data_IF_205328948693
#
_entry.id   IF_205328948693
#
_cell.length_a   1.000
_cell.length_b   1.000
_cell.length_c   1.000
_cell.angle_alpha   90.00
_cell.angle_beta   90.00
_cell.angle_gamma   90.00
#
_symmetry.space_group_name_H-M   'P 1'
#
loop_
_entity.id
_entity.type
_entity.pdbx_description
1 polymer ?
#
# COMPACT_ATOMS: atom_id res chain seq x y z
N UNK A 1 28.99 -7.29 13.75
CA UNK A 1 28.22 -6.37 14.48
C UNK A 1 27.89 -6.11 12.90
N UNK A 2 26.61 -5.99 12.40
CA UNK A 2 26.44 -4.98 11.52
C UNK A 2 25.07 -4.11 11.94
N UNK A 3 25.59 -2.81 11.19
CA UNK A 3 24.94 -1.43 11.36
C UNK A 3 24.22 -1.36 9.86
N UNK A 4 22.43 -1.38 10.37
CA UNK A 4 22.23 -0.76 8.93
C UNK A 4 21.80 0.99 8.82
N UNK A 5 22.33 1.43 7.82
CA UNK A 5 22.17 3.06 8.27
C UNK A 5 21.04 2.88 7.11
N UNK A 6 19.83 3.66 7.20
CA UNK A 6 18.98 4.41 5.97
C UNK A 6 18.70 5.19 5.92
N UNK A 7 18.90 5.56 4.16
CA UNK A 7 18.88 7.23 3.75
C UNK A 7 17.65 7.34 3.10
N UNK A 8 16.77 8.32 3.61
CA UNK A 8 15.07 8.61 3.46
C UNK A 8 15.19 8.68 1.86
N UNK A 9 14.15 8.35 1.38
CA UNK A 9 13.87 8.49 -0.29
C UNK A 9 12.40 8.84 -0.15
N UNK A 10 11.89 9.84 -0.85
CA UNK A 10 10.51 9.85 -1.32
C UNK A 10 10.53 8.94 -2.92
N UNK A 11 8.99 8.26 -2.59
CA UNK A 11 8.54 7.24 -3.56
C UNK A 11 7.03 7.69 -3.89
N UNK A 12 7.06 8.02 -5.41
CA UNK A 12 5.74 8.11 -5.68
C UNK A 12 4.99 6.39 -6.19
N UNK A 13 3.67 6.06 -5.87
CA UNK A 13 3.34 5.35 -6.39
C UNK A 13 2.10 5.94 -6.99
N UNK A 14 2.01 5.81 -8.12
CA UNK A 14 0.51 6.34 -9.41
C UNK A 14 -0.60 5.61 -8.95
N UNK A 15 -1.33 6.17 -8.77
CA UNK A 15 -2.38 5.72 -7.59
C UNK A 15 -3.26 4.83 -8.39
N UNK A 16 -3.34 4.54 -9.59
CA UNK A 16 -4.03 3.29 -10.57
C UNK A 16 -3.81 1.69 -9.86
N UNK A 17 -2.29 1.92 -9.15
CA UNK A 17 -1.86 0.62 -8.68
C UNK A 17 -2.25 0.68 -7.34
N UNK A 18 -2.42 1.39 -6.70
CA UNK A 18 -3.13 1.48 -5.13
C UNK A 18 -4.34 0.51 -4.96
N UNK A 19 -5.54 0.43 -5.76
CA UNK A 19 -5.74 -1.03 -5.62
C UNK A 19 -5.45 -2.14 -5.29
N UNK A 20 -4.82 -2.77 -6.34
CA UNK A 20 -4.26 -3.75 -6.81
C UNK A 20 -3.44 -4.00 -5.43
N UNK A 21 -2.30 -3.19 -4.96
CA UNK A 21 -1.56 -3.12 -4.18
C UNK A 21 -2.39 -3.25 -2.62
N UNK A 22 -3.10 -2.86 -2.18
CA UNK A 22 -3.68 -2.63 -1.01
C UNK A 22 -4.81 -4.37 -1.25
N UNK A 23 -5.28 -4.89 -2.42
CA UNK A 23 -5.30 -5.90 -2.43
C UNK A 23 -4.57 -7.22 -2.24
N UNK A 24 -3.57 -6.83 -2.86
CA UNK A 24 -2.37 -8.28 -2.73
C UNK A 24 -2.10 -7.55 -0.92
N UNK A 25 -1.33 -7.12 -0.26
CA UNK A 25 -1.01 -6.26 1.06
C UNK A 25 -2.55 -7.05 1.82
N UNK A 26 -3.86 -7.35 1.73
CA UNK A 26 -4.84 -7.89 2.05
C UNK A 26 -4.32 -9.41 2.29
N UNK A 27 -4.69 -9.83 1.05
CA UNK A 27 -4.39 -11.50 0.62
C UNK A 27 -2.81 -11.85 1.16
N UNK A 28 -1.92 -10.89 1.14
CA UNK A 28 -0.77 -11.33 2.49
C UNK A 28 -0.94 -11.27 3.76
N UNK A 29 -1.91 -10.98 4.20
CA UNK A 29 -2.38 -10.59 6.16
C UNK A 29 -3.46 -11.73 5.79
N UNK A 30 -4.34 -12.69 5.10
CA UNK A 30 -5.02 -12.92 4.88
C UNK A 30 -6.50 -12.75 6.61
N UNK A 31 -6.97 -13.57 7.01
CA UNK A 31 -7.50 -13.22 7.94
C UNK A 31 -7.82 -12.36 9.07
N UNK A 32 -5.89 -11.57 8.77
CA UNK A 32 -6.15 -10.82 10.24
C UNK A 32 -6.18 -8.98 9.17
N UNK A 33 -5.88 -9.44 7.60
CA UNK A 33 -6.40 -7.96 7.22
C UNK A 33 -7.66 -6.82 7.51
N UNK A 34 -8.55 -7.48 8.49
CA UNK A 34 -9.24 -6.59 8.94
C UNK A 34 -8.97 -5.66 10.55
N UNK A 35 -8.31 -6.19 10.69
CA UNK A 35 -7.46 -6.06 12.15
C UNK A 35 -6.29 -5.36 12.20
N UNK A 36 -5.66 -5.69 11.03
CA UNK A 36 -4.36 -4.29 10.97
C UNK A 36 -4.74 -3.23 10.66
N UNK A 37 -4.11 -1.87 10.69
CA UNK A 37 -4.07 -0.74 10.55
C UNK A 37 -3.20 -0.49 9.50
N UNK A 38 -4.23 0.07 8.16
CA UNK A 38 -3.43 0.63 6.87
C UNK A 38 -2.76 1.30 7.00
N UNK A 39 -1.09 1.29 6.73
CA UNK A 39 -0.47 2.32 6.44
C UNK A 39 0.36 2.27 5.17
N UNK A 40 0.73 3.52 4.77
CA UNK A 40 1.86 3.66 3.51
C UNK A 40 2.82 3.01 3.40
N UNK A 41 2.94 2.28 4.65
CA UNK A 41 4.41 1.30 4.49
C UNK A 41 4.06 -0.18 3.63
N UNK A 42 2.53 -0.69 4.07
CA UNK A 42 1.97 -1.47 3.41
C UNK A 42 1.77 -1.45 2.44
N UNK A 43 1.85 -0.47 1.53
CA UNK A 43 1.78 -0.20 -0.22
C UNK A 43 3.27 -0.76 -0.36
N UNK A 44 3.93 0.16 -0.01
CA UNK A 44 5.60 0.27 -0.37
C UNK A 44 6.09 -1.11 -0.52
N UNK A 45 6.14 -1.38 0.44
CA UNK A 45 6.55 -2.77 1.00
C UNK A 45 5.67 -3.94 -0.54
N UNK A 46 4.73 -3.62 -0.99
CA UNK A 46 3.98 -4.98 -1.72
C UNK A 46 4.71 -4.04 -3.13
N UNK A 47 4.88 -2.70 -2.98
CA UNK A 47 5.03 -2.29 -4.25
C UNK A 47 6.83 -2.85 -5.14
N UNK A 48 7.56 -3.08 -3.84
CA UNK A 48 8.95 -3.45 -3.92
C UNK A 48 8.70 -5.00 -4.19
N UNK A 49 7.94 -5.26 -3.97
CA UNK A 49 7.38 -7.54 -3.66
C UNK A 49 7.16 -7.53 -5.13
N UNK A 50 5.74 -6.62 -5.76
CA UNK A 50 5.64 -6.65 -7.19
C UNK A 50 6.80 -5.96 -8.21
N UNK A 51 8.20 -5.63 -8.12
CA UNK A 51 8.72 -4.94 -8.88
C UNK A 51 8.15 -4.05 -9.61
N UNK A 52 7.29 -3.37 -8.53
CA UNK A 52 7.25 -1.40 -9.44
C UNK A 52 8.36 -1.10 -9.20
N UNK A 53 9.33 -1.00 -8.36
CA UNK A 53 10.38 -0.30 -7.66
C UNK A 53 11.52 -1.05 -7.42
N UNK A 54 11.83 -1.21 -8.97
CA UNK A 54 12.85 -2.14 -9.13
C UNK A 54 14.22 -2.10 -8.66
N UNK A 55 14.73 -0.62 -8.46
CA UNK A 55 15.43 0.03 -7.55
C UNK A 55 16.12 -0.58 -6.12
N UNK A 56 14.83 -1.65 -5.58
CA UNK A 56 14.60 -1.75 -4.35
C UNK A 56 15.09 -3.17 -4.28
N UNK A 57 14.68 -3.47 -5.78
CA UNK A 57 14.48 -5.35 -5.55
C UNK A 57 15.79 -5.92 -4.82
N UNK A 58 16.84 -5.41 -4.41
CA UNK A 58 17.74 -5.72 -3.19
C UNK A 58 17.83 -5.86 -1.56
N UNK A 59 16.50 -4.97 -1.30
CA UNK A 59 15.51 -5.30 -0.47
C UNK A 59 14.72 -6.48 -0.13
N UNK A 60 14.56 -6.80 -0.88
CA UNK A 60 13.84 -8.45 -0.62
C UNK A 60 14.94 -9.20 -0.25
N UNK A 61 14.81 -9.82 1.12
CA UNK A 61 15.23 -11.12 1.55
C UNK A 61 15.03 -12.37 0.63
N UNK A 62 15.57 -13.39 1.59
CA UNK A 62 15.76 -14.79 0.98
C UNK A 62 14.12 -15.22 1.20
N UNK A 63 13.61 -15.11 2.29
CA UNK A 63 12.41 -15.24 2.90
C UNK A 63 11.14 -14.31 2.37
N UNK A 64 11.23 -13.57 0.83
CA UNK A 64 10.46 -12.55 0.44
C UNK A 64 10.17 -11.16 1.09
N UNK A 65 10.36 -11.05 2.42
CA UNK A 65 10.19 -9.73 3.01
C UNK A 65 11.24 -8.95 2.54
N UNK A 66 10.33 -7.25 2.60
CA UNK A 66 11.52 -6.07 2.14
C UNK A 66 11.88 -5.54 3.50
N UNK A 67 13.09 -5.49 3.50
CA UNK A 67 14.25 -4.51 4.21
C UNK A 67 14.15 -3.26 4.58
N UNK A 68 13.03 -2.42 4.71
CA UNK A 68 12.76 -0.87 4.53
C UNK A 68 11.79 -0.54 5.44
N UNK A 69 12.43 0.66 6.33
CA UNK A 69 11.89 1.33 7.48
C UNK A 69 10.92 2.54 6.89
N UNK A 70 10.09 2.43 6.61
CA UNK A 70 8.87 3.39 6.54
C UNK A 70 8.81 4.38 8.16
N UNK A 71 9.42 5.62 7.91
CA UNK A 71 9.60 6.39 9.05
C UNK A 71 8.21 5.92 9.97
N UNK A 72 8.50 5.68 11.35
CA UNK A 72 7.40 5.57 12.08
C UNK A 72 6.50 7.43 12.72
N UNK A 73 6.65 8.20 12.10
CA UNK A 73 5.85 9.35 12.01
C UNK A 73 5.30 9.07 10.53
N UNK A 74 5.32 8.53 10.11
CA UNK A 74 4.89 8.65 8.52
C UNK A 74 4.13 6.79 8.11
N UNK A 75 4.77 5.66 8.99
CA UNK A 75 3.67 5.14 9.05
C UNK A 75 2.38 4.95 10.12
N UNK A 76 1.63 6.32 10.32
CA UNK A 76 0.52 7.09 10.91
C UNK A 76 -0.40 6.42 9.99
N UNK A 77 -1.08 5.20 10.19
CA UNK A 77 -2.47 5.02 9.79
C UNK A 77 -3.18 5.86 8.87
N UNK A 78 -3.72 5.33 7.44
CA UNK A 78 -4.24 5.84 6.71
C UNK A 78 -5.64 6.24 7.38
N UNK A 79 -5.94 7.44 6.99
CA UNK A 79 -6.85 8.12 7.62
C UNK A 79 -8.50 8.38 6.28
N UNK A 80 -9.93 7.95 6.13
CA UNK A 80 -10.41 8.94 5.20
C UNK A 80 -11.85 8.73 6.64
N UNK A 81 -12.02 10.10 6.15
CA UNK A 81 -13.51 10.78 6.98
C UNK A 81 -12.74 10.72 8.45
N UNK A 82 -11.62 11.01 8.65
CA UNK A 82 -11.32 10.82 10.13
C UNK A 82 -11.47 9.59 11.21
N UNK A 83 -11.26 8.51 10.26
CA UNK A 83 -11.15 7.26 10.52
C UNK A 83 -10.20 6.80 10.29
N UNK A 84 -9.16 5.77 11.37
CA UNK A 84 -8.33 4.52 10.95
C UNK A 84 -8.82 3.79 9.81
N UNK A 85 -8.26 3.37 8.96
CA UNK A 85 -8.72 2.26 8.07
C UNK A 85 -7.67 1.16 8.19
N UNK A 86 -8.55 0.26 8.34
CA UNK A 86 -7.94 -1.71 8.20
C UNK A 86 -7.36 -1.28 6.76
N UNK A 87 -6.45 -2.36 6.52
CA UNK A 87 -6.27 -2.79 5.25
C UNK A 87 -6.89 -3.98 4.41
N UNK A 88 -8.14 -4.31 4.85
CA UNK A 88 -9.80 -4.25 4.45
C UNK A 88 -10.19 -3.02 3.72
N UNK A 89 -10.57 -1.99 5.01
CA UNK A 89 -11.54 -1.26 4.85
C UNK A 89 -10.73 -0.30 3.59
N UNK A 90 -9.09 -0.01 3.77
CA UNK A 90 -8.73 1.21 2.48
C UNK A 90 -9.09 -0.19 1.23
N UNK A 91 -8.91 -0.95 1.01
CA UNK A 91 -9.06 -1.92 -0.07
C UNK A 91 -10.78 -1.78 -0.54
N UNK A 92 -11.58 -1.59 0.22
CA UNK A 92 -13.15 -1.50 -0.29
C UNK A 92 -13.53 0.07 -0.52
N UNK A 93 -12.81 0.85 0.10
CA UNK A 93 -12.73 2.53 -0.13
C UNK A 93 -11.89 2.63 -1.60
N UNK A 94 -11.22 2.52 -1.59
CA UNK A 94 -9.96 2.49 -3.03
C UNK A 94 -11.42 1.96 -4.48
N UNK A 95 -11.67 0.20 -4.04
CA UNK A 95 -12.96 0.00 -4.90
C UNK A 95 -13.91 0.53 -5.21
N UNK A 96 -14.49 1.05 -4.17
CA UNK A 96 -15.97 1.66 -4.05
C UNK A 96 -15.37 3.41 -5.05
N UNK A 97 -14.06 4.33 -4.81
CA UNK A 97 -13.67 5.03 -5.60
C UNK A 97 -13.82 4.71 -6.78
N UNK A 98 -12.78 3.96 -6.96
CA UNK A 98 -12.87 3.44 -9.02
C UNK A 98 -14.26 3.32 -9.73
N UNK A 99 -14.84 2.37 -8.95
CA UNK A 99 -16.30 2.36 -9.39
C UNK A 99 -17.63 3.23 -9.49
N UNK A 100 -17.31 4.54 -8.61
CA UNK A 100 -17.84 5.83 -8.57
C UNK A 100 -17.53 6.57 -9.67
N UNK A 101 -15.96 6.70 -9.93
CA UNK A 101 -15.50 7.59 -11.04
C UNK A 101 -16.02 6.88 -12.24
N UNK A 102 -15.78 5.05 -12.54
CA UNK A 102 -16.74 5.03 -13.45
C UNK A 102 -17.80 5.18 -14.01
N UNK A 103 -18.94 5.16 -13.19
CA UNK A 103 -20.22 5.34 -13.50
C UNK A 103 -20.64 6.79 -13.51
N UNK A 104 -19.57 8.20 -13.26
CA UNK A 104 -19.42 9.59 -13.68
C UNK A 104 -19.49 9.16 -15.01
N UNK A 105 -18.11 8.52 -15.24
CA UNK A 105 -17.22 8.48 -17.24
C UNK A 105 -18.24 7.75 -18.23
N UNK A 106 -19.12 7.22 -17.08
CA UNK A 106 -20.21 6.73 -17.98
C UNK A 106 -21.54 7.51 -18.44
N UNK A 107 -21.85 8.38 -17.34
CA UNK A 107 -22.85 9.08 -17.69
C UNK A 107 -22.73 10.70 -18.28
N UNK A 108 -21.20 11.06 -18.47
CA UNK A 108 -21.39 12.30 -19.17
C UNK A 108 -21.47 11.70 -20.98
N UNK A 109 -21.41 10.28 -21.39
CA UNK A 109 -20.71 9.91 -22.69
C UNK A 109 -22.33 9.67 -23.63
N UNK A 110 -23.57 9.80 -22.49
CA UNK A 110 -24.59 9.86 -22.99
C UNK A 110 -25.89 10.48 -23.05
#
# INVERSE_FOLDING_TARGET
>A
MQIKVYVPKLIEIPSEYLPALAKRAADSLGDRSPEVSATRGHLVRQAVQDGLLRDFDQLIGEDGTVDLVCDPGTEIPLEFDNRTLSIAELLDTLQYKQNWSDMQAAGEAA
#
